data_IF_538894554275
#
_entry.id   IF_538894554275
#
_cell.length_a   1.000
_cell.length_b   1.000
_cell.length_c   1.000
_cell.angle_alpha   90.00
_cell.angle_beta   90.00
_cell.angle_gamma   90.00
#
_symmetry.space_group_name_H-M   'P 1'
#
loop_
_entity.id
_entity.type
_entity.pdbx_description
1 polymer ?
#
# COMPACT_ATOMS: atom_id res chain seq x y z
N UNK A 1 -34.09 1.48 -2.02
CA UNK A 1 -33.27 0.46 -0.74
C UNK A 1 -32.24 0.71 -0.30
N UNK A 2 -32.01 0.94 1.26
CA UNK A 2 -30.63 1.15 1.86
C UNK A 2 -29.91 0.06 1.48
N UNK A 3 -29.07 -0.16 0.52
CA UNK A 3 -27.94 -1.20 1.18
C UNK A 3 -27.10 -1.28 2.57
N UNK A 4 -27.32 -1.69 3.57
CA UNK A 4 -26.51 -1.80 5.04
C UNK A 4 -25.93 -2.33 4.99
N UNK A 5 -24.17 -1.82 4.33
CA UNK A 5 -23.25 -2.60 4.69
C UNK A 5 -23.03 -3.58 5.69
N UNK A 6 -22.66 -4.54 5.72
CA UNK A 6 -22.80 -5.57 7.36
C UNK A 6 -21.24 -5.53 7.51
N UNK A 7 -20.75 -5.30 8.45
CA UNK A 7 -19.31 -5.35 9.06
C UNK A 7 -19.66 -6.28 10.51
N UNK A 8 -18.10 -7.38 10.41
CA UNK A 8 -18.68 -7.85 11.39
C UNK A 8 -17.27 -8.81 12.07
N UNK A 9 -16.31 -8.28 13.40
CA UNK A 9 -15.18 -9.06 13.40
C UNK A 9 -15.57 -10.19 14.27
N UNK A 10 -15.30 -11.14 14.42
CA UNK A 10 -15.23 -12.52 15.09
C UNK A 10 -14.05 -13.47 15.57
N UNK A 11 -13.62 -13.78 16.41
CA UNK A 11 -12.02 -14.58 17.07
C UNK A 11 -12.30 -16.04 16.91
N UNK A 12 -11.81 -16.91 16.31
CA UNK A 12 -11.51 -18.47 16.34
C UNK A 12 -10.33 -18.90 16.35
N UNK A 13 -10.23 -19.85 16.85
CA UNK A 13 -8.60 -20.84 16.99
C UNK A 13 -8.76 -21.55 15.81
N UNK A 14 -7.78 -22.31 15.34
CA UNK A 14 -7.35 -22.95 14.07
C UNK A 14 -6.10 -23.83 14.88
N UNK A 15 -6.58 -25.47 14.74
CA UNK A 15 -5.91 -26.53 15.04
C UNK A 15 -5.42 -27.03 13.90
N UNK A 16 -5.08 -26.29 13.09
CA UNK A 16 -4.94 -27.06 12.09
C UNK A 16 -3.04 -27.24 11.86
N UNK A 17 -2.99 -28.71 11.67
CA UNK A 17 -1.65 -29.02 11.30
C UNK A 17 -0.56 -28.77 12.59
N UNK A 18 -1.54 -29.38 14.44
CA UNK A 18 -1.06 -28.96 15.80
C UNK A 18 -1.94 -30.63 16.15
N UNK A 19 -1.05 -31.10 16.76
CA UNK A 19 -1.21 -32.69 17.52
C UNK A 19 -0.88 -32.42 19.12
N UNK A 20 -0.77 -31.14 19.64
CA UNK A 20 0.17 -31.01 20.74
C UNK A 20 -1.10 -30.06 21.52
N UNK A 21 -2.51 -30.19 21.05
CA UNK A 21 -3.78 -29.57 22.09
C UNK A 21 -3.76 -28.07 21.95
N UNK A 22 -2.72 -27.77 21.18
CA UNK A 22 -2.42 -26.17 21.17
C UNK A 22 -3.44 -25.43 19.69
N UNK A 23 -3.85 -24.07 19.85
CA UNK A 23 -5.00 -23.90 18.80
C UNK A 23 -4.02 -22.05 18.51
N UNK A 24 -3.87 -21.40 17.18
CA UNK A 24 -3.41 -20.58 16.46
C UNK A 24 -4.94 -19.30 16.97
N UNK A 25 -4.78 -18.26 17.53
CA UNK A 25 -5.63 -17.38 17.10
C UNK A 25 -6.30 -16.47 15.99
N UNK A 26 -7.09 -16.74 15.11
CA UNK A 26 -7.70 -15.46 14.34
C UNK A 26 -8.49 -14.79 14.96
N UNK A 27 -8.28 -13.60 13.77
CA UNK A 27 -9.56 -12.67 13.89
C UNK A 27 -10.03 -12.31 12.30
N UNK A 28 -11.36 -13.50 12.78
CA UNK A 28 -11.94 -13.39 11.03
C UNK A 28 -12.57 -11.66 10.69
N UNK A 29 -12.40 -11.28 10.03
CA UNK A 29 -12.96 -9.94 9.35
C UNK A 29 -14.12 -10.38 8.31
N UNK A 30 -15.58 -9.80 8.34
CA UNK A 30 -16.41 -10.17 7.32
C UNK A 30 -17.47 -8.49 6.60
N UNK A 31 -17.18 -8.83 5.73
CA UNK A 31 -17.84 -7.17 4.86
C UNK A 31 -18.74 -7.48 3.77
N UNK A 32 -20.07 -7.47 3.83
CA UNK A 32 -21.28 -7.88 3.13
C UNK A 32 -20.40 -9.15 2.74
N UNK A 33 -20.86 -10.06 3.26
CA UNK A 33 -20.50 -11.88 3.16
C UNK A 33 -19.46 -12.26 2.50
N UNK A 34 -18.48 -11.45 2.20
CA UNK A 34 -16.84 -11.53 2.16
C UNK A 34 -16.19 -11.83 3.12
N UNK A 35 -15.23 -12.86 3.36
CA UNK A 35 -14.37 -12.94 4.75
C UNK A 35 -12.79 -13.54 4.12
N UNK A 36 -12.05 -12.23 5.61
CA UNK A 36 -10.60 -12.86 5.44
C UNK A 36 -10.62 -13.18 6.80
N UNK A 37 -9.07 -13.94 6.56
CA UNK A 37 -9.13 -14.63 8.09
C UNK A 37 -7.26 -13.55 8.34
N UNK A 38 -7.32 -12.92 9.77
CA UNK A 38 -6.05 -12.33 10.00
C UNK A 38 -5.57 -13.26 11.46
N UNK A 39 -4.24 -14.18 11.64
CA UNK A 39 -3.48 -14.51 12.45
C UNK A 39 -3.17 -13.90 13.06
N UNK A 40 -3.55 -13.85 14.80
CA UNK A 40 -2.95 -12.79 15.75
C UNK A 40 -1.46 -13.45 16.23
N UNK A 41 -1.26 -14.70 16.13
CA UNK A 41 0.35 -15.20 16.06
C UNK A 41 0.38 -15.62 17.90
N UNK A 42 -0.55 -15.31 18.75
CA UNK A 42 -0.91 -16.02 19.50
C UNK A 42 -1.58 -17.78 19.68
N UNK A 43 -0.77 -18.49 20.30
CA UNK A 43 -0.93 -19.78 20.67
C UNK A 43 -1.77 -20.18 21.93
N UNK A 44 -2.62 -20.87 22.09
CA UNK A 44 -3.41 -21.10 23.57
C UNK A 44 -3.81 -22.83 23.36
N UNK A 45 -4.00 -23.48 24.68
CA UNK A 45 -4.32 -24.08 24.88
C UNK A 45 -5.89 -24.24 24.35
N UNK A 46 -6.53 -25.52 23.43
CA UNK A 46 -8.03 -25.68 23.39
C UNK A 46 -9.05 -25.81 23.99
N UNK A 47 -8.64 -26.42 25.24
CA UNK A 47 -9.55 -26.25 26.33
C UNK A 47 -9.70 -25.47 26.98
N UNK A 48 -9.39 -23.73 27.20
CA UNK A 48 -9.41 -22.51 27.42
C UNK A 48 -10.06 -21.59 26.51
N UNK A 49 -10.04 -22.09 25.62
CA UNK A 49 -10.96 -21.24 24.03
C UNK A 49 -12.29 -21.33 24.58
N UNK A 50 -13.39 -20.32 24.78
CA UNK A 50 -14.64 -19.84 24.39
C UNK A 50 -14.86 -20.16 23.53
N UNK A 51 -15.82 -20.81 23.19
CA UNK A 51 -16.02 -21.11 21.38
C UNK A 51 -17.61 -19.92 21.29
N UNK A 52 -18.39 -19.96 22.10
CA UNK A 52 -19.23 -18.85 21.86
C UNK A 52 -19.11 -17.19 22.21
N UNK A 53 -18.45 -17.19 23.77
CA UNK A 53 -17.73 -15.73 23.88
C UNK A 53 -16.38 -15.55 22.74
N UNK A 54 -16.12 -16.25 22.21
CA UNK A 54 -14.29 -15.98 21.78
C UNK A 54 -13.57 -15.16 22.00
N UNK A 55 -13.25 -15.56 23.45
CA UNK A 55 -12.41 -15.26 24.28
C UNK A 55 -11.63 -16.71 24.82
N UNK A 56 -10.80 -16.33 25.68
CA UNK A 56 -9.87 -16.80 26.66
C UNK A 56 -10.38 -17.44 27.57
N UNK A 57 -10.81 -18.34 28.11
CA UNK A 57 -11.20 -18.37 29.61
C UNK A 57 -10.59 -18.68 30.69
N UNK A 58 -10.90 -18.25 32.24
CA UNK A 58 -9.82 -18.78 33.04
C UNK A 58 -9.53 -16.81 33.76
N UNK A 59 -9.28 -16.70 34.78
CA UNK A 59 -8.84 -15.60 35.53
C UNK A 59 -7.26 -15.60 35.67
N UNK A 60 -6.32 -16.62 35.13
CA UNK A 60 -4.75 -15.67 35.12
C UNK A 60 -4.57 -14.96 34.56
N UNK A 61 -3.54 -13.97 34.97
CA UNK A 61 -2.79 -12.66 34.29
C UNK A 61 -2.58 -12.58 33.02
N UNK A 62 -2.23 -13.98 31.98
CA UNK A 62 -2.66 -14.49 30.94
C UNK A 62 -3.61 -14.82 29.69
N UNK A 63 -4.82 -15.00 30.75
CA UNK A 63 -5.80 -14.92 29.98
C UNK A 63 -6.36 -13.77 29.88
N UNK A 64 -6.06 -12.81 31.12
CA UNK A 64 -6.47 -11.32 30.92
C UNK A 64 -6.07 -10.41 30.12
N UNK A 65 -4.84 -10.59 30.12
CA UNK A 65 -3.68 -10.29 28.37
C UNK A 65 -4.53 -10.83 27.43
N UNK A 66 -4.38 -11.72 27.17
CA UNK A 66 -4.91 -12.08 25.69
C UNK A 66 -5.98 -11.82 25.50
N UNK A 67 -7.17 -11.43 26.20
CA UNK A 67 -8.93 -11.20 26.31
C UNK A 67 -8.62 -9.49 26.31
N UNK A 68 -7.67 -8.78 26.66
CA UNK A 68 -7.68 -7.63 26.48
C UNK A 68 -7.00 -7.06 25.19
N UNK A 69 -5.81 -8.01 24.09
CA UNK A 69 -5.28 -7.95 23.28
C UNK A 69 -6.20 -8.00 21.97
N UNK A 70 -7.48 -9.16 22.36
CA UNK A 70 -8.42 -9.73 21.41
C UNK A 70 -9.14 -7.87 21.36
N UNK A 71 -9.58 -7.21 22.18
CA UNK A 71 -10.60 -6.29 22.22
C UNK A 71 -9.79 -5.25 21.55
N UNK A 72 -8.64 -5.08 21.86
CA UNK A 72 -7.42 -3.82 21.15
C UNK A 72 -7.47 -4.07 19.86
N UNK A 73 -7.37 -5.00 19.11
CA UNK A 73 -7.23 -5.90 17.89
C UNK A 73 -8.61 -5.54 17.33
N UNK A 74 -9.67 -6.00 18.16
CA UNK A 74 -11.38 -5.27 17.94
C UNK A 74 -11.61 -3.90 17.15
N UNK A 75 -10.96 -3.35 18.36
CA UNK A 75 -11.14 -1.27 18.01
C UNK A 75 -10.23 -0.72 17.07
N UNK A 76 -9.28 -1.61 17.05
CA UNK A 76 -8.32 -1.19 15.40
C UNK A 76 -9.23 -1.65 14.53
N UNK A 77 -9.54 -2.83 13.94
CA UNK A 77 -9.96 -3.54 12.73
C UNK A 77 -11.78 -2.31 12.60
N UNK A 78 -12.06 -1.96 13.40
CA UNK A 78 -13.55 -1.31 13.50
C UNK A 78 -12.90 -0.04 13.19
N UNK A 79 -11.64 0.49 13.44
CA UNK A 79 -11.30 1.99 13.27
C UNK A 79 -10.97 2.10 12.07
N UNK A 80 -10.38 0.95 11.27
CA UNK A 80 -9.89 0.70 9.97
C UNK A 80 -10.91 0.82 9.24
N UNK A 81 -11.84 -0.13 9.11
CA UNK A 81 -13.36 -0.11 8.85
C UNK A 81 -13.99 1.18 8.66
N UNK A 82 -14.15 1.69 9.54
CA UNK A 82 -14.63 3.11 9.79
C UNK A 82 -13.86 4.58 8.79
N UNK A 83 -12.39 4.42 8.51
CA UNK A 83 -11.61 5.41 7.74
C UNK A 83 -11.80 4.80 6.68
N UNK A 84 -12.00 3.48 5.60
CA UNK A 84 -12.25 3.23 4.80
C UNK A 84 -13.09 3.37 4.33
N UNK A 85 -14.66 3.49 5.03
CA UNK A 85 -15.91 3.36 5.08
C UNK A 85 -15.88 5.36 4.48
N UNK A 86 -15.22 6.06 4.96
CA UNK A 86 -15.31 7.50 4.89
C UNK A 86 -15.05 7.65 3.67
N UNK A 87 -13.88 7.54 3.73
CA UNK A 87 -13.34 7.49 1.81
C UNK A 87 -13.74 7.00 0.72
N UNK A 88 -14.13 5.68 0.48
CA UNK A 88 -14.80 4.68 -0.31
C UNK A 88 -16.28 4.30 -0.47
N UNK A 89 -17.28 4.14 -0.83
CA UNK A 89 -18.25 3.52 -1.22
C UNK A 89 -18.31 2.29 -0.85
N UNK A 90 -16.93 1.55 -1.47
CA UNK A 90 -16.99 0.03 -1.30
C UNK A 90 -16.00 -0.39 -0.64
N UNK A 91 -16.06 -1.15 0.12
CA UNK A 91 -15.31 -1.81 1.63
C UNK A 91 -14.76 -3.12 1.15
N UNK A 92 -13.66 -4.02 1.35
CA UNK A 92 -13.64 -5.56 1.13
C UNK A 92 -12.97 -5.61 2.51
N UNK A 93 -13.48 -6.83 3.06
CA UNK A 93 -12.40 -7.77 4.02
C UNK A 93 -11.10 -7.49 3.83
N UNK A 94 -10.50 -7.52 2.62
CA UNK A 94 -8.48 -7.63 2.36
C UNK A 94 -8.44 -5.97 2.08
N UNK A 95 -9.33 -5.19 2.02
CA UNK A 95 -8.93 -3.49 2.25
C UNK A 95 -8.57 -3.38 3.88
N UNK A 96 -9.71 -3.57 4.53
CA UNK A 96 -9.83 -3.77 6.23
C UNK A 96 -8.28 -4.33 6.42
N UNK A 97 -7.97 -5.89 6.35
CA UNK A 97 -7.05 -6.07 6.55
C UNK A 97 -5.62 -5.58 6.50
N UNK A 98 -5.78 -5.20 5.32
CA UNK A 98 -4.01 -3.87 4.50
C UNK A 98 -4.24 -3.35 5.39
N UNK A 99 -5.19 -2.32 5.51
CA UNK A 99 -5.24 -1.01 6.50
C UNK A 99 -4.73 -1.00 7.66
N UNK A 100 -5.32 -2.06 8.10
CA UNK A 100 -4.90 -2.30 9.78
C UNK A 100 -2.93 -3.01 9.95
N UNK A 101 -2.48 -3.46 8.83
CA UNK A 101 -1.27 -3.44 8.89
C UNK A 101 -0.48 -2.36 8.01
N UNK A 102 -1.11 -1.76 7.58
CA UNK A 102 -0.31 -0.27 7.13
C UNK A 102 -0.20 -0.76 5.29
N UNK A 103 -0.52 -1.63 5.13
CA UNK A 103 -0.72 -1.90 3.61
C UNK A 103 -1.55 -1.26 2.79
N UNK A 104 -2.29 -0.65 3.24
CA UNK A 104 -3.39 0.34 2.89
C UNK A 104 -3.14 1.44 1.65
N UNK A 105 -1.79 1.77 1.32
CA UNK A 105 -1.11 2.45 0.63
C UNK A 105 -1.02 1.72 -1.00
N UNK A 106 -1.66 2.00 -1.59
CA UNK A 106 -1.85 1.51 -2.98
C UNK A 106 -0.87 1.30 -2.93
N UNK A 107 -0.33 -0.25 -3.54
CA UNK A 107 0.60 -1.22 -3.65
C UNK A 107 1.01 -0.58 -5.21
N UNK A 108 0.60 0.33 -5.59
CA UNK A 108 0.81 1.04 -6.97
C UNK A 108 2.14 1.59 -7.16
N UNK A 109 3.31 0.78 -7.93
CA UNK A 109 4.55 0.79 -8.16
C UNK A 109 4.71 2.08 -9.08
N UNK A 110 6.00 2.43 -9.32
CA UNK A 110 6.16 3.42 -10.22
C UNK A 110 6.26 2.64 -11.63
N UNK A 111 6.24 1.33 -12.01
CA UNK A 111 6.04 0.53 -13.37
C UNK A 111 4.11 0.74 -13.94
N UNK A 112 3.46 0.22 -12.59
CA UNK A 112 2.06 0.40 -13.13
C UNK A 112 1.89 1.48 -12.93
N UNK A 113 2.41 2.96 -12.89
CA UNK A 113 1.82 4.20 -13.37
C UNK A 113 2.27 4.33 -14.87
N UNK A 114 3.58 3.77 -14.84
CA UNK A 114 4.20 3.73 -16.31
C UNK A 114 3.39 3.24 -17.42
N UNK A 115 2.64 1.97 -17.19
CA UNK A 115 1.22 0.98 -17.59
C UNK A 115 0.78 1.99 -18.05
N UNK A 116 -0.08 2.51 -17.29
CA UNK A 116 -1.16 3.20 -16.98
C UNK A 116 -1.25 4.35 -17.94
N UNK A 117 0.19 5.22 -17.94
CA UNK A 117 0.54 6.41 -18.72
C UNK A 117 0.58 5.90 -20.25
N UNK A 118 1.14 4.79 -20.28
CA UNK A 118 1.43 4.67 -21.96
C UNK A 118 0.27 3.81 -22.18
N UNK A 119 -0.25 3.26 -21.35
CA UNK A 119 -1.93 3.02 -22.10
C UNK A 119 -3.09 4.24 -22.52
N UNK A 120 -3.16 4.92 -21.74
CA UNK A 120 -4.16 5.77 -21.50
C UNK A 120 -3.15 7.07 -21.93
N UNK A 121 -2.68 7.61 -22.68
CA UNK A 121 -2.12 8.82 -23.04
C UNK A 121 -1.33 8.57 -24.41
N UNK A 122 -0.96 7.44 -24.74
CA UNK A 122 -0.34 7.27 -26.02
C UNK A 122 -1.16 8.00 -27.50
N UNK A 123 -2.60 7.73 -27.17
CA UNK A 123 -3.47 7.90 -28.39
C UNK A 123 -3.65 9.48 -28.52
N UNK A 124 -2.93 10.37 -28.01
CA UNK A 124 -2.99 11.69 -27.61
C UNK A 124 -1.36 11.96 -27.75
N UNK A 125 -0.32 11.35 -27.90
CA UNK A 125 1.00 11.80 -27.68
C UNK A 125 1.87 11.64 -29.35
N UNK A 126 2.63 12.25 -29.77
CA UNK A 126 3.21 12.39 -30.92
C UNK A 126 4.34 11.51 -30.71
N UNK A 127 4.87 10.33 -31.54
CA UNK A 127 6.00 9.60 -31.16
C UNK A 127 7.15 10.28 -31.02
N UNK A 128 7.98 11.42 -31.03
CA UNK A 128 8.76 11.90 -30.22
C UNK A 128 8.58 12.24 -28.82
N UNK A 129 6.95 12.73 -28.57
CA UNK A 129 7.34 12.99 -27.32
C UNK A 129 7.27 11.47 -26.42
N UNK A 130 6.39 10.45 -26.91
CA UNK A 130 6.19 8.71 -26.35
C UNK A 130 7.65 8.13 -25.82
N UNK A 131 8.66 8.98 -26.77
CA UNK A 131 9.82 8.52 -26.95
C UNK A 131 10.69 9.19 -25.79
N UNK A 132 10.30 10.34 -25.60
CA UNK A 132 11.02 11.32 -24.30
C UNK A 132 10.26 10.51 -22.93
N UNK A 133 8.91 10.32 -22.91
CA UNK A 133 8.53 9.10 -21.61
C UNK A 133 9.16 8.17 -21.57
N UNK A 134 9.64 7.45 -22.35
CA UNK A 134 10.35 6.01 -22.09
C UNK A 134 11.78 6.32 -21.70
N UNK A 135 12.37 7.41 -22.37
CA UNK A 135 13.80 7.83 -22.08
C UNK A 135 13.79 8.07 -20.17
N UNK A 136 12.31 9.09 -20.14
CA UNK A 136 12.53 9.37 -18.38
C UNK A 136 12.33 7.98 -17.63
N UNK A 137 11.42 7.11 -18.03
CA UNK A 137 10.91 5.90 -17.13
C UNK A 137 12.32 5.12 -17.27
N UNK A 138 13.17 5.00 -17.82
CA UNK A 138 14.60 4.08 -17.63
C UNK A 138 15.40 4.83 -16.54
N UNK A 139 15.34 6.02 -16.78
CA UNK A 139 16.69 7.10 -16.11
C UNK A 139 15.77 6.62 -14.79
N UNK A 140 14.74 6.99 -14.51
CA UNK A 140 13.77 7.11 -12.98
C UNK A 140 14.03 5.54 -12.33
N UNK A 141 14.50 4.05 -13.36
CA UNK A 141 13.98 2.95 -12.95
C UNK A 141 15.80 2.63 -12.05
N UNK A 142 16.41 3.61 -13.25
CA UNK A 142 17.27 3.62 -12.91
C UNK A 142 17.95 4.17 -11.92
N UNK A 143 17.76 5.20 -11.49
CA UNK A 143 17.94 6.15 -10.05
C UNK A 143 17.23 5.34 -9.24
N UNK A 144 16.21 4.66 -8.97
CA UNK A 144 15.47 3.90 -8.07
C UNK A 144 16.71 2.69 -7.56
N UNK A 145 16.70 1.71 -8.71
CA UNK A 145 17.99 0.84 -8.22
C UNK A 145 18.87 1.22 -7.75
N UNK A 146 19.64 2.42 -8.34
CA UNK A 146 21.55 3.02 -7.97
C UNK A 146 20.83 3.15 -6.41
N UNK A 147 19.87 4.02 -6.13
CA UNK A 147 19.67 4.61 -4.50
C UNK A 147 19.04 3.83 -4.00
N UNK A 148 18.02 2.94 -4.05
CA UNK A 148 16.74 2.47 -3.43
C UNK A 148 17.34 0.71 -3.25
N UNK A 149 18.09 0.23 -3.94
CA UNK A 149 18.29 -0.98 -4.27
C UNK A 149 17.14 -1.92 -5.20
N UNK A 150 16.40 -1.18 -5.61
CA UNK A 150 15.07 -1.80 -5.96
C UNK A 150 14.80 -1.61 -7.10
N UNK A 151 14.17 -2.93 -8.04
CA UNK A 151 13.61 -2.61 -9.54
C UNK A 151 12.35 -1.70 -9.32
N UNK A 152 11.64 -1.62 -8.25
CA UNK A 152 10.68 -0.51 -8.23
C UNK A 152 10.42 0.07 -7.05
N UNK A 153 9.21 1.05 -7.15
CA UNK A 153 9.25 1.73 -6.13
C UNK A 153 7.81 2.11 -5.43
N UNK A 154 7.09 1.94 -4.37
CA UNK A 154 5.55 2.95 -4.60
C UNK A 154 5.56 4.03 -4.78
N UNK A 155 4.61 4.31 -5.97
CA UNK A 155 4.31 6.02 -5.83
C UNK A 155 3.65 6.80 -4.57
N UNK A 156 3.30 6.67 -3.78
CA UNK A 156 2.89 6.56 -2.63
C UNK A 156 3.81 7.10 -1.60
N UNK A 157 4.94 6.62 -1.56
CA UNK A 157 6.26 6.90 -1.34
C UNK A 157 7.16 8.08 -1.71
N UNK A 158 6.84 9.02 -2.95
CA UNK A 158 7.62 9.95 -3.60
C UNK A 158 7.16 10.87 -3.00
N UNK A 159 8.46 11.30 -2.48
CA UNK A 159 8.68 12.58 -1.38
C UNK A 159 8.88 13.38 -1.71
N UNK A 160 9.23 14.76 -1.42
CA UNK A 160 10.22 16.04 -1.43
C UNK A 160 11.62 15.42 -2.01
N UNK A 161 12.43 14.59 -0.62
CA UNK A 161 13.28 14.15 -1.22
C UNK A 161 13.84 13.61 -2.30
N UNK A 162 13.02 12.34 -2.32
CA UNK A 162 12.89 11.82 -3.63
C UNK A 162 12.82 12.43 -5.01
N UNK A 163 12.40 13.53 -5.34
CA UNK A 163 12.05 14.83 -6.16
C UNK A 163 13.63 15.21 -6.51
N UNK A 164 13.82 16.02 -5.17
CA UNK A 164 15.71 16.33 -5.23
C UNK A 164 16.51 15.82 -5.29
N UNK A 165 16.55 13.87 -5.06
CA UNK A 165 17.33 13.31 -5.15
C UNK A 165 17.28 13.16 -6.69
N UNK A 166 16.37 12.74 -7.40
CA UNK A 166 16.41 11.98 -8.77
C UNK A 166 16.62 13.29 -9.92
N UNK A 167 16.18 14.77 -9.20
CA UNK A 167 16.95 16.01 -10.16
C UNK A 167 18.57 15.90 -10.33
N UNK A 168 19.15 15.44 -8.70
CA UNK A 168 20.20 15.23 -8.41
C UNK A 168 21.05 14.70 -9.51
N UNK A 169 20.74 13.60 -9.56
CA UNK A 169 20.82 12.01 -10.05
C UNK A 169 20.87 12.42 -11.74
N UNK A 170 19.89 13.10 -12.18
CA UNK A 170 19.66 13.61 -13.41
C UNK A 170 20.56 14.58 -13.90
N UNK A 171 21.27 15.62 -13.20
CA UNK A 171 22.49 16.23 -13.38
C UNK A 171 23.58 16.05 -13.13
N UNK A 172 23.89 14.73 -13.08
CA UNK A 172 25.17 14.34 -12.83
C UNK A 172 25.09 12.53 -13.99
N UNK A 173 23.95 12.48 -14.84
CA UNK A 173 23.97 11.42 -15.52
C UNK A 173 24.77 11.91 -16.80
N UNK A 174 25.52 11.13 -17.61
CA UNK A 174 26.18 10.85 -18.88
C UNK A 174 24.83 10.11 -19.55
N UNK A 175 24.04 10.54 -20.31
CA UNK A 175 23.55 9.77 -21.72
C UNK A 175 24.21 9.12 -22.41
N UNK A 176 24.23 7.77 -22.80
CA UNK A 176 24.84 6.74 -23.38
C UNK A 176 25.31 7.18 -24.87
N UNK A 177 24.43 8.18 -25.52
CA UNK A 177 24.72 8.73 -27.01
C UNK A 177 25.13 10.01 -27.26
N UNK A 178 25.70 10.45 -25.72
CA UNK A 178 26.30 11.72 -26.04
C UNK A 178 27.42 11.33 -24.25
N UNK A 179 28.59 12.77 -25.08
CA UNK A 179 29.90 12.37 -24.29
C UNK A 179 29.80 13.65 -23.38
N UNK A 180 28.83 14.28 -23.19
CA UNK A 180 28.63 15.33 -22.63
C UNK A 180 27.22 14.77 -21.06
N UNK A 181 27.07 15.51 -19.83
CA UNK A 181 26.46 15.48 -18.99
C UNK A 181 24.96 15.94 -19.83
N UNK A 182 23.97 15.33 -19.08
CA UNK A 182 22.66 16.04 -19.34
C UNK A 182 22.65 17.41 -18.98
N UNK A 183 22.42 18.19 -20.13
CA UNK A 183 21.57 19.87 -19.63
C UNK A 183 21.12 19.94 -18.91
N UNK A 184 21.20 21.47 -18.62
CA UNK A 184 19.73 21.33 -16.76
C UNK A 184 18.69 21.61 -17.82
N UNK A 185 18.15 22.35 -19.32
CA UNK A 185 17.17 22.22 -19.41
C UNK A 185 16.40 20.64 -19.80
N UNK A 186 17.55 19.49 -19.96
CA UNK A 186 16.85 18.02 -20.24
C UNK A 186 16.54 17.64 -19.17
N UNK A 187 16.96 17.94 -18.05
CA UNK A 187 17.12 17.40 -16.65
C UNK A 187 15.68 17.93 -16.30
N UNK A 188 15.53 19.37 -16.34
CA UNK A 188 14.61 19.60 -15.95
C UNK A 188 13.08 19.25 -17.02
N UNK A 189 13.30 19.22 -18.01
CA UNK A 189 12.40 18.33 -18.91
C UNK A 189 12.10 16.73 -18.22
N UNK A 190 12.63 16.60 -17.86
CA UNK A 190 12.22 14.98 -17.03
C UNK A 190 11.48 14.87 -16.08
N UNK A 191 12.03 16.21 -14.98
CA UNK A 191 11.49 16.66 -14.00
C UNK A 191 10.05 16.83 -14.09
N UNK A 192 9.80 18.09 -15.37
CA UNK A 192 8.22 18.03 -15.94
C UNK A 192 7.52 17.47 -16.07
N UNK A 193 7.87 16.00 -16.74
CA UNK A 193 7.50 14.71 -17.55
C UNK A 193 6.93 13.89 -16.22
N UNK A 194 7.90 13.72 -14.86
CA UNK A 194 7.72 13.11 -13.92
C UNK A 194 6.38 13.57 -13.03
N UNK A 195 6.72 14.94 -12.99
CA UNK A 195 5.75 15.99 -12.47
C UNK A 195 3.42 15.47 -12.84
N UNK A 196 3.85 15.78 -14.52
CA UNK A 196 3.03 15.19 -14.73
C UNK A 196 2.39 13.93 -14.40
N UNK A 197 3.00 12.85 -14.58
CA UNK A 197 2.52 11.41 -13.94
C UNK A 197 2.24 11.36 -12.56
N UNK A 198 2.96 12.17 -11.80
CA UNK A 198 2.27 11.92 -10.14
C UNK A 198 1.28 12.70 -9.94
N UNK A 199 0.69 13.94 -11.18
CA UNK A 199 -0.60 14.55 -10.96
C UNK A 199 -1.54 13.52 -11.45
N UNK A 200 -1.09 13.41 -12.55
CA UNK A 200 -2.14 11.85 -13.04
C UNK A 200 -2.36 10.84 -11.91
N UNK A 201 -1.55 10.52 -10.86
CA UNK A 201 -1.69 9.63 -9.59
C UNK A 201 -2.28 9.86 -8.82
N UNK A 202 -2.04 11.54 -8.26
CA UNK A 202 -3.02 12.58 -7.77
C UNK A 202 -4.75 12.32 -7.72
N UNK A 203 -5.12 12.43 -9.53
CA UNK A 203 -6.16 12.62 -10.23
C UNK A 203 -6.76 11.40 -10.25
N UNK A 204 -6.62 10.40 -10.37
CA UNK A 204 -6.86 9.19 -9.95
C UNK A 204 -6.72 8.84 -8.32
N UNK A 205 -6.39 9.42 -7.56
CA UNK A 205 -6.57 9.16 -5.97
C UNK A 205 -5.67 8.05 -5.40
N UNK A 206 -4.13 7.78 -6.60
CA UNK A 206 -3.51 6.76 -6.26
C UNK A 206 -2.68 7.27 -5.13
N UNK A 207 -2.10 8.70 -4.51
CA UNK A 207 -1.14 9.09 -3.77
C UNK A 207 -2.54 10.68 -3.05
N UNK A 208 -2.46 10.30 -1.95
CA UNK A 208 -2.92 11.32 -1.30
C UNK A 208 -2.24 12.94 -1.36
N UNK A 209 -1.44 12.89 -1.31
CA UNK A 209 0.26 14.23 -1.47
C UNK A 209 0.37 14.55 -3.01
N UNK A 210 0.57 15.54 -3.25
CA UNK A 210 1.54 15.99 -4.39
C UNK A 210 2.91 15.91 -4.04
N UNK A 211 3.90 15.32 -4.41
CA UNK A 211 5.51 15.20 -4.06
C UNK A 211 6.04 16.30 -4.59
N UNK A 212 5.78 17.51 -5.82
CA UNK A 212 6.06 18.23 -5.55
C UNK A 212 5.55 19.14 -5.27
N UNK A 213 4.54 19.89 -4.14
CA UNK A 213 3.93 20.83 -3.56
C UNK A 213 5.06 21.82 -3.08
N UNK A 214 6.13 21.32 -2.77
CA UNK A 214 7.36 22.55 -2.38
C UNK A 214 8.41 22.71 -3.27
N UNK A 215 8.49 22.01 -4.57
CA UNK A 215 9.38 22.43 -5.42
C UNK A 215 8.20 23.83 -6.44
N UNK A 216 8.41 24.88 -6.04
CA UNK A 216 7.58 26.07 -7.20
C UNK A 216 8.72 26.18 -8.36
#
# INVERSE_FOLDING_TARGET
MRTRSTFSISFWISTARRVDGTGKIYARITVDSQRTNLSLKYTIPTEIWDRKGSRVLGHTKEAREINTYLMEVETELFQCYRELRSKSHYVTPQMVKAHYFGEDGSNIKIKTLFEHHNVNCVHNLCKATLRHYRTKQNYLLKYINEQYKSDDYPISQLDHNFIVGFETFLRKLYPRHKHEKLSNNGAMKHIQRLRKMTRMALDNEWIDRDPFRRSK
#
